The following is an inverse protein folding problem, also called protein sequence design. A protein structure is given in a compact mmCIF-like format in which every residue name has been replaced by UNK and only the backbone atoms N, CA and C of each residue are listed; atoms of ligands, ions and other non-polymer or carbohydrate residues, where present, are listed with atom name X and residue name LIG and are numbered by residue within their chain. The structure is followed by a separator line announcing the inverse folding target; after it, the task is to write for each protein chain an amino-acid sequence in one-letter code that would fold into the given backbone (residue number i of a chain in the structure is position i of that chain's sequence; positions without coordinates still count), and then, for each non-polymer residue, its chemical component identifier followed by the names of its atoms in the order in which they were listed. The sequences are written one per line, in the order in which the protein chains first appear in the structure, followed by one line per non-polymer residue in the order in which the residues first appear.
data_IF_724746789411
#
_entry.id   IF_724746789411
#
_cell.length_a   1.000
_cell.length_b   1.000
_cell.length_c   1.000
_cell.angle_alpha   90.00
_cell.angle_beta   90.00
_cell.angle_gamma   90.00
#
_symmetry.space_group_name_H-M   'P 1'
#
loop_
_entity.id
_entity.type
_entity.pdbx_description
1 polymer ?
#
# COMPACT_ATOMS: atom_id res chain seq x y z
N UNK A 1 23.02 -25.23 -10.68
CA UNK A 1 22.13 -26.51 -11.42
C UNK A 1 21.04 -26.95 -10.51
N UNK A 2 21.31 -27.38 -9.29
CA UNK A 2 20.44 -27.15 -7.98
C UNK A 2 19.28 -25.97 -8.22
N UNK A 3 20.05 -24.96 -7.63
CA UNK A 3 18.98 -23.51 -7.37
C UNK A 3 18.14 -23.58 -9.11
N UNK A 4 18.41 -24.04 -9.76
CA UNK A 4 17.57 -23.56 -10.89
C UNK A 4 17.05 -24.55 -11.31
N UNK A 5 16.43 -25.89 -10.51
CA UNK A 5 15.81 -26.72 -10.59
C UNK A 5 14.70 -26.10 -9.22
N UNK A 6 15.55 -25.54 -8.37
CA UNK A 6 14.69 -25.38 -7.09
C UNK A 6 13.50 -23.94 -7.05
N UNK A 7 14.47 -23.25 -8.16
CA UNK A 7 13.30 -21.96 -8.89
C UNK A 7 12.58 -22.73 -9.97
N UNK A 8 12.83 -23.05 -11.08
CA UNK A 8 11.57 -24.05 -11.93
C UNK A 8 10.67 -24.29 -10.90
N UNK A 9 11.02 -25.67 -9.69
CA UNK A 9 9.88 -26.10 -8.93
C UNK A 9 8.93 -24.91 -8.15
N UNK A 10 9.62 -23.82 -7.45
CA UNK A 10 9.20 -22.61 -7.52
C UNK A 10 8.07 -22.07 -8.33
N UNK A 11 8.25 -21.59 -9.56
CA UNK A 11 7.79 -21.11 -10.89
C UNK A 11 6.59 -21.83 -11.01
N UNK A 12 6.54 -23.83 -10.72
CA UNK A 12 5.69 -24.43 -11.51
C UNK A 12 4.31 -24.34 -10.17
N UNK A 13 5.21 -24.14 -8.62
CA UNK A 13 4.07 -24.43 -7.70
C UNK A 13 3.01 -22.46 -7.81
N UNK A 14 4.09 -21.49 -8.14
CA UNK A 14 3.19 -20.31 -7.81
C UNK A 14 2.13 -20.18 -8.85
N UNK A 15 2.71 -20.76 -10.63
CA UNK A 15 1.68 -20.45 -11.35
C UNK A 15 0.90 -21.58 -11.27
N UNK A 16 0.88 -22.85 -10.62
CA UNK A 16 -0.60 -23.69 -10.08
C UNK A 16 -1.45 -22.86 -9.49
N UNK A 17 -1.18 -21.96 -8.54
CA UNK A 17 -1.41 -21.21 -7.33
C UNK A 17 -1.55 -22.22 -6.21
N UNK A 18 -0.37 -22.98 -5.83
CA UNK A 18 0.39 -23.49 -4.51
C UNK A 18 0.68 -22.23 -3.74
N UNK A 19 -0.61 -22.56 -2.61
CA UNK A 19 -0.04 -21.19 -1.19
C UNK A 19 1.30 -21.07 -0.87
N UNK A 20 1.79 -22.93 -0.90
CA UNK A 20 3.26 -23.39 -0.15
C UNK A 20 4.17 -22.04 -1.05
N UNK A 21 4.03 -22.61 -2.47
CA UNK A 21 5.00 -21.79 -3.39
C UNK A 21 4.61 -20.30 -3.25
N UNK A 22 3.62 -20.10 -2.89
CA UNK A 22 3.67 -18.67 -3.52
C UNK A 22 3.86 -18.31 -1.56
N UNK A 23 3.87 -18.58 -0.79
CA UNK A 23 4.17 -17.91 0.48
C UNK A 23 5.56 -18.12 0.74
N UNK A 24 6.85 -19.33 0.55
CA UNK A 24 7.98 -19.02 -0.01
C UNK A 24 8.61 -17.61 -1.09
N UNK A 25 7.50 -17.94 -1.83
CA UNK A 25 7.98 -16.65 -2.99
C UNK A 25 8.15 -15.39 -1.81
N UNK A 26 6.90 -15.46 -1.11
CA UNK A 26 6.62 -13.91 -0.31
C UNK A 26 7.74 -13.61 0.78
N UNK A 27 8.06 -14.60 1.20
CA UNK A 27 9.16 -15.03 2.17
C UNK A 27 10.50 -14.51 1.45
N UNK A 28 11.16 -14.97 0.80
CA UNK A 28 12.13 -14.98 -0.08
C UNK A 28 11.98 -13.56 -0.67
N UNK A 29 11.10 -12.62 -1.14
CA UNK A 29 11.61 -11.77 -2.25
C UNK A 29 10.95 -10.52 -1.27
N UNK A 30 9.65 -10.06 -0.43
CA UNK A 30 9.43 -9.29 0.14
C UNK A 30 9.73 -7.99 0.56
N UNK A 31 10.98 -8.47 1.64
CA UNK A 31 12.43 -7.34 1.47
C UNK A 31 12.87 -6.44 0.32
N UNK A 32 13.24 -7.70 -0.61
CA UNK A 32 13.86 -6.88 -2.17
C UNK A 32 12.67 -5.72 -2.71
N UNK A 33 11.65 -6.07 -2.48
CA UNK A 33 10.28 -5.86 -3.35
C UNK A 33 10.20 -4.45 -2.45
N UNK A 34 9.85 -4.39 -1.25
CA UNK A 34 9.78 -3.10 -0.46
C UNK A 34 11.11 -2.15 -0.28
N UNK A 35 12.65 -2.59 -0.54
CA UNK A 35 13.43 -1.67 -0.65
C UNK A 35 13.55 -1.13 -2.16
N UNK A 36 12.82 -1.88 -2.95
CA UNK A 36 12.87 -1.36 -4.17
C UNK A 36 11.79 -0.19 -4.38
N UNK A 37 10.59 -0.71 -3.64
CA UNK A 37 9.47 0.47 -3.69
C UNK A 37 9.82 1.31 -2.76
N UNK A 38 10.50 1.61 -1.95
CA UNK A 38 11.14 2.58 -1.20
C UNK A 38 11.89 3.33 -1.69
N UNK A 39 12.89 3.51 -2.37
CA UNK A 39 13.76 3.76 -3.54
C UNK A 39 12.77 4.56 -4.31
N UNK A 40 11.87 3.88 -5.02
CA UNK A 40 10.76 4.76 -6.17
C UNK A 40 10.20 5.38 -5.59
N UNK A 41 9.63 5.25 -4.26
CA UNK A 41 8.47 6.12 -3.49
C UNK A 41 8.90 7.07 -2.86
N UNK A 42 10.14 7.03 -2.01
CA UNK A 42 10.78 7.61 -0.93
C UNK A 42 9.67 7.76 0.05
N UNK A 43 8.36 6.99 0.24
CA UNK A 43 7.77 7.21 1.17
C UNK A 43 7.47 5.86 1.55
N UNK A 44 7.41 5.38 3.35
CA UNK A 44 7.20 4.49 3.92
C UNK A 44 6.23 3.61 3.27
N UNK A 45 5.23 4.56 3.86
CA UNK A 45 3.35 3.80 3.57
C UNK A 45 3.16 3.63 2.13
N UNK A 46 3.34 4.43 1.34
CA UNK A 46 3.18 3.73 -0.23
C UNK A 46 4.11 3.01 -0.72
N UNK A 47 5.75 2.66 0.08
CA UNK A 47 6.23 1.57 -0.11
C UNK A 47 5.48 0.41 0.20
N UNK A 48 5.02 0.32 1.55
CA UNK A 48 3.85 -1.08 2.35
C UNK A 48 2.72 -1.08 1.47
N UNK A 49 2.03 0.08 0.79
CA UNK A 49 1.11 -0.09 -0.78
C UNK A 49 1.42 -1.08 -1.62
N UNK A 50 2.46 -0.19 -2.26
CA UNK A 50 3.60 -0.76 -3.23
C UNK A 50 3.81 -2.56 -3.25
N UNK A 51 4.16 -3.08 -2.07
CA UNK A 51 4.50 -4.16 -1.56
C UNK A 51 3.12 -5.12 -1.93
N UNK A 52 2.68 -4.70 -1.44
CA UNK A 52 1.22 -5.45 -0.87
C UNK A 52 0.50 -5.11 -2.27
N UNK A 53 0.47 -4.38 -3.36
CA UNK A 53 -0.43 -4.40 -4.13
C UNK A 53 0.79 -4.92 -5.36
N UNK A 54 1.85 -5.73 -5.10
CA UNK A 54 2.85 -6.41 -5.83
C UNK A 54 2.87 -7.47 -5.86
N UNK A 55 2.14 -8.23 -4.44
CA UNK A 55 2.31 -9.56 -4.11
C UNK A 55 0.58 -9.66 -4.78
N UNK A 56 -0.27 -9.04 -4.38
CA UNK A 56 -1.76 -9.31 -5.01
C UNK A 56 -1.90 -9.60 -6.53
N UNK A 57 -1.58 -8.62 -7.23
CA UNK A 57 -0.72 -8.86 -8.44
C UNK A 57 -0.26 -9.59 -9.32
N UNK A 58 1.39 -10.28 -8.23
CA UNK A 58 1.61 -11.40 -8.72
C UNK A 58 0.49 -12.76 -8.87
N UNK A 59 -0.12 -12.79 -7.49
CA UNK A 59 -1.01 -13.91 -7.33
C UNK A 59 -2.32 -13.46 -8.35
N UNK A 60 -2.86 -12.45 -9.12
CA UNK A 60 -3.94 -12.49 -9.95
C UNK A 60 -3.12 -13.04 -11.45
N UNK A 61 -2.12 -12.84 -11.50
CA UNK A 61 -1.64 -12.95 -13.12
C UNK A 61 -0.09 -14.43 -13.13
N UNK A 62 -0.57 -14.91 -11.86
CA UNK A 62 0.60 -16.39 -11.77
C UNK A 62 0.82 -17.01 -12.57
N UNK A 63 -0.69 -16.94 -13.72
CA UNK A 63 -0.58 -17.97 -14.98
C UNK A 63 0.29 -17.61 -15.70
N UNK A 64 0.73 -16.69 -16.09
CA UNK A 64 1.63 -15.71 -17.15
C UNK A 64 3.06 -16.20 -16.48
N UNK A 65 3.40 -16.58 -15.50
CA UNK A 65 4.70 -17.25 -15.04
C UNK A 65 5.47 -18.39 -16.17
N UNK A 66 5.96 -18.10 -16.82
CA UNK A 66 6.86 -19.29 -17.48
C UNK A 66 6.85 -20.43 -16.67
N UNK A 67 6.46 -21.67 -16.92
CA UNK A 67 7.41 -22.98 -16.17
C UNK A 67 8.41 -23.27 -15.96
N UNK A 68 9.57 -22.59 -16.33
CA UNK A 68 11.30 -22.98 -16.75
C UNK A 68 11.66 -21.35 -16.53
N UNK A 69 12.60 -21.46 -15.87
CA UNK A 69 12.86 -20.08 -15.96
C UNK A 69 13.91 -19.75 -14.25
N UNK A 70 15.02 -19.34 -14.24
CA UNK A 70 15.50 -18.56 -13.45
C UNK A 70 14.56 -17.92 -12.14
N UNK A 71 14.50 -17.14 -10.80
CA UNK A 71 14.50 -16.50 -9.94
C UNK A 71 12.94 -15.53 -10.40
N UNK A 72 11.90 -15.67 -9.70
CA UNK A 72 10.68 -14.45 -10.17
C UNK A 72 11.22 -13.38 -9.72
N UNK A 73 12.49 -13.02 -9.05
CA UNK A 73 12.36 -11.61 -8.41
C UNK A 73 12.84 -10.95 -9.47
N UNK A 74 12.89 -10.77 -10.86
CA UNK A 74 12.53 -9.77 -11.96
C UNK A 74 11.34 -9.22 -12.07
N UNK A 75 10.73 -10.55 -12.23
CA UNK A 75 9.07 -10.34 -12.35
C UNK A 75 8.19 -9.54 -11.21
N UNK A 76 8.80 -9.85 -10.34
CA UNK A 76 8.49 -9.11 -9.05
C UNK A 76 8.80 -7.15 -9.15
N UNK A 77 9.58 -7.25 -9.35
CA UNK A 77 10.67 -6.00 -9.31
C UNK A 77 9.97 -5.31 -10.17
N UNK A 78 9.30 -5.64 -11.97
CA UNK A 78 8.83 -4.93 -12.62
C UNK A 78 7.46 -4.68 -12.50
N UNK A 79 6.90 -5.73 -11.86
CA UNK A 79 5.50 -5.37 -11.63
C UNK A 79 5.20 -3.97 -10.34
N UNK A 80 6.52 -4.12 -9.46
CA UNK A 80 6.34 -3.12 -8.37
C UNK A 80 6.91 -1.89 -8.97
N UNK A 81 7.63 -1.70 -9.80
CA UNK A 81 8.25 -0.76 -10.76
C UNK A 81 6.68 0.26 -11.51
N UNK A 82 5.90 -0.76 -12.08
CA UNK A 82 4.99 -0.42 -12.57
C UNK A 82 3.66 0.43 -11.15
N UNK A 83 3.33 -0.50 -10.16
CA UNK A 83 2.97 0.27 -9.31
C UNK A 83 3.26 1.23 -8.64
N UNK A 84 4.64 1.52 -8.29
CA UNK A 84 5.33 2.65 -7.66
C UNK A 84 5.06 3.94 -8.76
N UNK A 85 5.39 3.40 -10.03
CA UNK A 85 4.97 4.57 -10.99
C UNK A 85 3.55 5.26 -11.07
N UNK A 86 2.56 4.63 -10.71
CA UNK A 86 1.30 4.81 -10.78
C UNK A 86 0.68 5.66 -9.53
N UNK A 87 1.37 5.44 -8.10
CA UNK A 87 1.22 6.01 -6.82
C UNK A 87 1.56 7.17 -7.12
N UNK A 88 2.89 7.24 -7.46
CA UNK A 88 3.63 8.33 -8.12
C UNK A 88 3.23 9.87 -8.92
N UNK A 89 2.25 8.94 -9.85
CA UNK A 89 1.21 9.37 -10.78
C UNK A 89 0.41 9.63 -10.29
N UNK A 90 -0.58 9.52 -8.87
CA UNK A 90 -1.82 9.66 -8.39
C UNK A 90 -1.40 10.33 -7.60
N UNK A 91 -0.45 10.79 -6.73
CA UNK A 91 0.08 11.69 -5.78
C UNK A 91 0.24 12.95 -6.40
N UNK A 92 1.01 13.19 -7.46
CA UNK A 92 1.56 13.92 -8.26
C UNK A 92 -0.05 14.63 -8.48
N UNK A 93 -0.89 14.10 -9.63
CA UNK A 93 -2.18 14.56 -9.94
C UNK A 93 -2.80 15.31 -8.41
N UNK A 94 -2.92 14.38 -7.40
CA UNK A 94 -3.40 15.50 -5.97
C UNK A 94 -2.94 16.58 -5.79
N UNK A 95 -1.56 16.21 -5.57
CA UNK A 95 -0.96 17.23 -5.34
C UNK A 95 -1.13 18.73 -6.02
N UNK A 96 -1.26 18.99 -7.68
CA UNK A 96 -1.30 19.72 -8.64
C UNK A 96 -2.82 20.28 -8.37
N UNK A 97 -3.72 18.77 -8.00
CA UNK A 97 -5.02 19.67 -7.58
C UNK A 97 -5.42 20.24 -6.46
N UNK A 98 -4.80 19.98 -5.47
CA UNK A 98 -4.52 20.95 -4.66
C UNK A 98 -4.11 22.22 -4.18
N UNK A 99 -2.86 22.38 -5.29
CA UNK A 99 -1.99 23.23 -5.65
C UNK A 99 -2.29 24.74 -6.14
N UNK A 100 -4.28 23.97 -6.84
CA UNK A 100 -4.78 24.52 -7.61
C UNK A 100 -6.27 25.34 -7.01
N UNK A 101 -6.37 24.41 -5.84
CA UNK A 101 -7.63 24.60 -5.11
C UNK A 101 -7.27 26.28 -4.32
N UNK A 102 -8.75 26.85 -4.14
CA UNK A 102 -8.48 28.15 -3.09
C UNK A 102 -8.44 27.37 -2.25
N UNK A 103 -7.44 28.10 -0.57
CA UNK A 103 -7.49 27.71 0.55
C UNK A 103 -8.81 27.04 1.03
N UNK A 104 -8.89 25.99 1.86
CA UNK A 104 -10.29 25.92 2.30
C UNK A 104 -10.55 27.20 3.49
N UNK A 105 -11.65 27.82 3.42
CA UNK A 105 -12.38 29.26 4.17
C UNK A 105 -11.90 28.84 5.73
N UNK A 106 -11.56 30.09 6.12
CA UNK A 106 -10.75 30.22 7.42
C UNK A 106 -11.75 29.99 7.92
N UNK A 107 -12.19 28.78 9.09
CA UNK A 107 -13.15 28.83 10.10
C UNK A 107 -12.65 29.16 11.06
N UNK A 108 -13.39 30.02 11.81
CA UNK A 108 -12.33 30.54 13.25
C UNK A 108 -13.01 29.76 13.75
N UNK A 109 -11.76 29.57 14.96
CA UNK A 109 -12.00 28.69 16.32
C UNK A 109 -13.37 29.06 17.08
N UNK A 110 -14.00 27.70 16.66
CA UNK A 110 -15.19 27.29 17.46
C UNK A 110 -14.90 26.49 18.98
N UNK A 111 -13.91 26.62 19.49
CA UNK A 111 -13.39 25.47 20.61
C UNK A 111 -14.40 26.47 21.71
N UNK A 112 -14.44 27.58 21.97
CA UNK A 112 -14.69 28.18 23.20
C UNK A 112 -16.33 28.29 22.83
N UNK A 113 -17.04 28.04 21.93
CA UNK A 113 -18.72 28.39 21.67
C UNK A 113 -19.20 27.11 21.96
N UNK A 114 -18.32 26.04 21.51
CA UNK A 114 -18.56 24.27 21.70
C UNK A 114 -18.19 24.03 23.65
N UNK A 115 -17.33 24.41 23.99
CA UNK A 115 -17.26 24.57 25.72
C UNK A 115 -18.50 25.77 26.15
N UNK A 116 -18.54 26.22 25.81
CA UNK A 116 -19.89 27.02 26.46
C UNK A 116 -20.94 26.28 26.15
N UNK A 117 -21.48 25.88 25.55
CA UNK A 117 -22.69 24.88 25.20
C UNK A 117 -22.71 23.82 25.89
N UNK A 118 -21.35 23.05 26.22
CA UNK A 118 -21.50 21.95 27.11
C UNK A 118 -22.04 22.35 28.47
N UNK A 119 -20.89 23.70 28.64
CA UNK A 119 -21.29 23.95 30.21
C UNK A 119 -22.64 24.46 30.48
N UNK A 120 -23.34 25.33 29.77
CA UNK A 120 -24.67 25.81 29.95
C UNK A 120 -25.32 24.32 29.83
N UNK A 121 -25.45 23.35 28.68
CA UNK A 121 -26.14 21.98 29.29
C UNK A 121 -25.90 21.63 30.58
N UNK A 122 -24.72 21.45 31.15
CA UNK A 122 -24.53 21.12 32.51
C UNK A 122 -25.26 21.79 33.20
N UNK A 123 -25.51 23.10 33.13
CA UNK A 123 -25.74 23.79 34.24
C UNK A 123 -27.13 23.49 34.03
N UNK A 124 -28.03 23.48 33.17
CA UNK A 124 -29.72 22.89 32.82
C UNK A 124 -30.56 22.02 32.88
N UNK A 125 -29.16 20.62 32.72
CA UNK A 125 -29.74 19.41 33.81
C UNK A 125 -29.43 19.65 35.17
N UNK A 126 -28.56 20.34 35.51
CA UNK A 126 -28.52 20.33 37.13
C UNK A 126 -29.59 20.97 37.93
N UNK A 127 -29.82 22.25 37.33
CA UNK A 127 -31.58 22.81 37.43
C UNK A 127 -32.55 21.66 37.59
N UNK A 128 -32.37 20.97 36.85
CA UNK A 128 -33.94 20.66 36.36
C UNK A 128 -34.01 18.98 37.26
N UNK A 129 -32.33 18.89 38.21
CA UNK A 129 -32.32 17.55 38.85
C UNK A 129 -32.62 17.95 40.46
N UNK A 130 -32.64 19.17 40.70
CA UNK A 130 -32.96 19.58 41.95
C UNK A 130 -34.92 19.58 42.19
#
# INVERSE_FOLDING_TARGET
MRDTEEAGALRRGVRAGDRRAFTELYEDHARAVYNHALRLTGDWSAADDVTAETFLTAWRTRDRVEPDGGSLRPWLLVIATHKAENSNRSRRRKLAFLARSAPPPHVPDFAPEAAGRIDDARRLAAVHAA
#
